data_IF_340786418819
#
_entry.id   IF_340786418819
#
_cell.length_a   1.000
_cell.length_b   1.000
_cell.length_c   1.000
_cell.angle_alpha   90.00
_cell.angle_beta   90.00
_cell.angle_gamma   90.00
#
_symmetry.space_group_name_H-M   'P 1'
#
loop_
_entity.id
_entity.type
_entity.pdbx_description
1 polymer ?
#
# COMPACT_ATOMS: atom_id res chain seq x y z
N UNK A 1 0.51 13.48 11.85
CA UNK A 1 0.53 11.47 12.05
C UNK A 1 -0.79 10.91 12.41
N UNK A 2 -1.96 11.56 11.42
CA UNK A 2 -3.53 11.84 11.58
C UNK A 2 -4.25 10.03 11.07
N UNK A 3 -5.52 9.31 11.33
CA UNK A 3 -5.83 8.72 10.50
C UNK A 3 -5.94 8.82 9.26
N UNK A 4 -6.50 9.98 9.00
CA UNK A 4 -6.89 10.90 7.28
C UNK A 4 -5.76 10.92 6.70
N UNK A 5 -4.17 11.21 7.20
CA UNK A 5 -2.93 10.99 6.67
C UNK A 5 -3.05 9.95 6.31
N UNK A 6 -2.93 8.86 6.89
CA UNK A 6 -2.19 7.51 6.32
C UNK A 6 -3.70 6.55 5.39
N UNK A 7 -4.89 7.24 5.60
CA UNK A 7 -5.86 6.39 4.75
C UNK A 7 -5.42 7.44 3.35
N UNK A 8 -4.98 8.39 3.07
CA UNK A 8 -4.35 8.77 2.06
C UNK A 8 -3.61 8.17 1.08
N UNK A 9 -2.71 7.74 2.08
CA UNK A 9 -1.03 6.86 2.26
C UNK A 9 -1.67 5.60 0.90
N UNK A 10 -2.69 4.35 1.70
CA UNK A 10 -3.19 3.16 1.73
C UNK A 10 -4.05 3.77 -0.06
N UNK A 11 -4.95 4.90 -0.36
CA UNK A 11 -5.28 5.14 -1.39
C UNK A 11 -4.33 5.48 -2.44
N UNK A 12 -2.99 6.29 -2.48
CA UNK A 12 -2.10 6.27 -3.02
C UNK A 12 -1.31 5.19 -3.67
N UNK A 13 -0.97 3.98 -2.98
CA UNK A 13 -1.00 3.47 -3.02
C UNK A 13 -1.95 2.03 -3.90
N UNK A 14 -3.08 2.23 -3.64
CA UNK A 14 -3.71 1.48 -4.62
C UNK A 14 -3.89 2.33 -5.92
N UNK A 15 -4.15 3.32 -5.87
CA UNK A 15 -4.02 4.22 -7.29
C UNK A 15 -2.53 3.75 -8.23
N UNK A 16 -1.61 3.40 -7.75
CA UNK A 16 -0.63 3.10 -8.88
C UNK A 16 0.36 3.54 -8.30
N UNK A 17 1.33 4.35 -7.43
CA UNK A 17 2.18 5.48 -6.91
C UNK A 17 2.70 3.87 -5.91
N UNK A 18 2.27 3.05 -5.59
CA UNK A 18 3.00 2.27 -4.81
C UNK A 18 4.44 1.87 -5.11
N UNK A 19 4.55 1.88 -6.50
CA UNK A 19 5.70 1.61 -7.04
C UNK A 19 7.07 2.44 -6.64
N UNK A 20 6.37 4.17 -7.14
CA UNK A 20 7.65 4.83 -6.55
C UNK A 20 7.96 5.20 -4.93
N UNK A 21 7.29 4.63 -4.30
CA UNK A 21 7.32 4.34 -2.47
C UNK A 21 7.77 3.29 -1.94
N UNK A 22 7.98 2.27 -3.04
CA UNK A 22 8.56 1.10 -2.61
C UNK A 22 9.75 1.31 -3.19
N UNK A 23 10.18 2.03 -4.39
CA UNK A 23 11.55 2.31 -4.41
C UNK A 23 12.59 3.24 -3.90
N UNK A 24 11.95 4.53 -3.55
CA UNK A 24 12.54 4.92 -2.41
C UNK A 24 12.85 4.15 -0.87
N UNK A 25 11.82 3.27 -0.40
CA UNK A 25 12.29 2.54 0.54
C UNK A 25 13.27 1.92 0.06
N UNK A 26 13.35 1.04 -0.80
CA UNK A 26 14.25 0.03 -1.68
C UNK A 26 15.59 0.77 -1.35
N UNK A 27 15.71 1.99 -1.91
CA UNK A 27 17.22 3.24 -1.69
C UNK A 27 17.02 3.32 -0.55
N UNK A 28 16.69 3.77 0.66
CA UNK A 28 16.81 3.74 2.16
C UNK A 28 17.13 3.26 2.85
N UNK A 29 16.13 2.09 2.46
CA UNK A 29 15.78 0.71 3.59
C UNK A 29 16.57 -0.52 3.49
N UNK A 30 15.86 -1.83 3.01
CA UNK A 30 16.10 -2.90 2.89
C UNK A 30 15.03 -3.59 2.16
N UNK A 31 15.36 -4.73 1.26
CA UNK A 31 14.39 -5.27 0.61
C UNK A 31 13.48 -6.18 1.37
N UNK A 32 13.18 -5.77 2.92
CA UNK A 32 11.95 -6.11 3.50
C UNK A 32 11.02 -5.14 3.24
N UNK A 33 11.18 -3.83 2.44
CA UNK A 33 9.88 -3.35 2.11
C UNK A 33 9.24 -3.83 0.78
N UNK A 34 9.61 -4.48 0.00
CA UNK A 34 8.90 -5.42 -0.92
C UNK A 34 7.98 -6.03 -0.42
N UNK A 35 7.95 -6.68 0.54
CA UNK A 35 6.79 -8.02 1.00
C UNK A 35 5.69 -6.90 1.99
N UNK A 36 6.03 -6.33 2.32
CA UNK A 36 4.99 -5.12 2.68
C UNK A 36 4.40 -4.41 2.40
N UNK A 37 4.76 -4.01 1.07
CA UNK A 37 3.70 -3.26 -0.02
C UNK A 37 2.75 -4.01 -0.55
N UNK A 38 3.61 -5.51 -1.12
CA UNK A 38 2.88 -6.64 -1.72
C UNK A 38 1.79 -7.13 -1.02
N UNK A 39 1.92 -6.92 0.63
CA UNK A 39 0.85 -7.41 1.44
C UNK A 39 -0.18 -6.31 1.69
N UNK A 40 0.43 -4.90 1.76
CA UNK A 40 -0.38 -4.10 1.71
C UNK A 40 -1.83 -4.17 0.47
N UNK A 41 -1.17 -4.39 -0.77
CA UNK A 41 -1.92 -4.60 -2.36
C UNK A 41 -2.95 -5.60 -1.90
N UNK A 42 -2.36 -6.90 -1.38
CA UNK A 42 -3.00 -8.35 -1.45
C UNK A 42 -4.07 -8.07 -0.74
N UNK A 43 -4.10 -7.51 0.61
CA UNK A 43 -5.30 -7.15 1.66
C UNK A 43 -6.05 -6.12 1.27
N UNK A 44 -6.01 -4.86 0.47
CA UNK A 44 -6.55 -3.66 0.08
C UNK A 44 -7.80 -4.25 -1.24
N UNK A 45 -7.00 -5.39 -1.83
CA UNK A 45 -8.15 -6.19 -3.08
C UNK A 45 -8.81 -7.03 -2.36
N UNK A 46 -8.44 -7.71 -1.32
CA UNK A 46 -9.26 -8.76 -0.57
C UNK A 46 -10.42 -7.76 0.05
N UNK A 47 -9.99 -6.67 0.88
CA UNK A 47 -11.00 -5.98 1.64
C UNK A 47 -11.72 -5.29 0.19
N UNK A 48 -11.79 -4.86 -0.66
CA UNK A 48 -12.43 -4.10 -1.82
C UNK A 48 -13.30 -5.47 -2.69
N UNK A 49 -12.81 -6.36 -3.01
CA UNK A 49 -13.50 -7.37 -3.14
C UNK A 49 -14.83 -7.80 -2.43
N UNK A 50 -14.03 -8.24 -1.23
CA UNK A 50 -15.69 -8.50 -0.06
C UNK A 50 -16.53 -7.10 0.04
N UNK A 51 -15.99 -6.07 0.15
CA UNK A 51 -17.28 -5.16 -0.03
C UNK A 51 -18.31 -4.85 -0.94
N UNK A 52 -17.39 -5.05 -2.15
CA UNK A 52 -18.15 -5.38 -3.31
C UNK A 52 -19.66 -6.42 -3.32
N UNK A 53 -19.24 -7.51 -2.79
CA UNK A 53 -19.43 -8.84 -3.07
C UNK A 53 -20.47 -8.85 -1.66
N UNK A 54 -20.46 -7.96 -0.54
CA UNK A 54 -21.35 -7.44 0.41
C UNK A 54 -22.31 -6.91 -0.08
#
# INVERSE_FOLDING_TARGET
TDFMHSFMIVFRVLCGEWIESMWDCMLVGDVSCIPFFLATVVIGNLVVSNLFIA
#
